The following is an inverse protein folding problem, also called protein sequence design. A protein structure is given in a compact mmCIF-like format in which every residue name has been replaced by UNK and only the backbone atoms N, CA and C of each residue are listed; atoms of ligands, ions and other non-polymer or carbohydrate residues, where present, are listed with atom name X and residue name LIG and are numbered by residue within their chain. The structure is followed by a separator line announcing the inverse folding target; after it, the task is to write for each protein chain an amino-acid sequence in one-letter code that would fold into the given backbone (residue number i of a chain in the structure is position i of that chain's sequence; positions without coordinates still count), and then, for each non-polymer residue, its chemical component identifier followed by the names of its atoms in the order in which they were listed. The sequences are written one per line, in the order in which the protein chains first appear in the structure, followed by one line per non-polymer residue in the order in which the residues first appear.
data_IF_030802467374
#
_entry.id   IF_030802467374
#
_cell.length_a   1.000
_cell.length_b   1.000
_cell.length_c   1.000
_cell.angle_alpha   90.00
_cell.angle_beta   90.00
_cell.angle_gamma   90.00
#
_symmetry.space_group_name_H-M   'P 1'
#
loop_
_entity.id
_entity.type
_entity.pdbx_description
1 polymer ?
#
# COMPACT_ATOMS: atom_id res chain seq x y z
N UNK A 1 -14.52 -9.50 5.19
CA UNK A 1 -14.77 -8.35 5.17
C UNK A 1 -15.92 -7.10 5.81
N UNK A 2 -17.16 -8.19 6.15
CA UNK A 2 -18.47 -7.57 6.18
C UNK A 2 -17.77 -7.27 8.08
N UNK A 3 -16.76 -7.67 8.61
CA UNK A 3 -16.52 -7.41 9.82
C UNK A 3 -15.98 -5.77 10.42
N UNK A 4 -15.90 -5.16 9.28
CA UNK A 4 -15.69 -3.46 8.85
C UNK A 4 -16.86 -3.21 7.88
N UNK A 5 -16.81 -1.83 8.96
CA UNK A 5 -18.32 -1.12 8.02
C UNK A 5 -17.14 0.13 7.11
N UNK A 6 -17.27 -0.16 5.80
CA UNK A 6 -16.77 0.82 4.50
C UNK A 6 -18.21 1.61 3.94
N UNK A 7 -17.65 2.53 3.54
CA UNK A 7 -18.92 3.64 2.88
C UNK A 7 -19.25 2.49 1.52
N UNK A 8 -20.71 2.50 1.52
CA UNK A 8 -21.32 1.41 0.65
C UNK A 8 -20.60 1.39 -1.28
N UNK A 9 -19.99 2.30 -1.57
CA UNK A 9 -19.54 2.29 -2.52
C UNK A 9 -17.99 1.84 -2.42
N UNK A 10 -17.02 1.98 -1.68
CA UNK A 10 -15.82 1.26 -1.45
C UNK A 10 -16.07 -0.13 -1.31
N UNK A 11 -17.18 -0.46 -0.29
CA UNK A 11 -17.45 -2.36 -0.09
C UNK A 11 -17.22 -2.82 -1.57
N UNK A 12 -18.38 -2.33 -2.67
CA UNK A 12 -18.46 -2.47 -3.41
C UNK A 12 -17.74 -2.88 -4.87
N UNK A 13 -16.89 -1.96 -4.91
CA UNK A 13 -15.49 -1.60 -5.02
C UNK A 13 -14.59 -2.48 -4.78
N UNK A 14 -14.25 -2.58 -3.42
CA UNK A 14 -13.17 -3.63 -3.18
C UNK A 14 -14.03 -4.66 -3.49
N UNK A 15 -14.66 -5.43 -2.61
CA UNK A 15 -15.10 -6.94 -3.17
C UNK A 15 -15.14 -7.19 -4.69
N UNK A 16 -15.66 -6.23 -5.70
CA UNK A 16 -15.75 -6.65 -6.75
C UNK A 16 -14.14 -6.76 -7.40
N UNK A 17 -13.04 -5.61 -7.11
CA UNK A 17 -11.91 -6.14 -7.25
C UNK A 17 -10.96 -7.27 -7.01
N UNK A 18 -11.49 -7.85 -5.33
CA UNK A 18 -10.66 -8.72 -5.50
C UNK A 18 -11.54 -10.18 -5.65
N UNK A 19 -12.40 -10.15 -5.91
CA UNK A 19 -13.08 -11.16 -6.76
C UNK A 19 -12.69 -11.89 -7.88
N UNK A 20 -12.65 -10.64 -8.97
CA UNK A 20 -12.06 -10.76 -10.34
C UNK A 20 -10.75 -10.98 -10.02
N UNK A 21 -9.91 -10.16 -9.19
CA UNK A 21 -8.20 -10.51 -9.22
C UNK A 21 -8.23 -11.95 -9.20
N UNK A 22 -8.84 -12.59 -8.21
CA UNK A 22 -8.47 -14.07 -7.81
C UNK A 22 -9.45 -15.11 -8.98
N UNK A 23 -10.63 -14.50 -9.67
CA UNK A 23 -10.73 -15.51 -11.17
C UNK A 23 -9.93 -15.53 -12.23
N UNK A 24 -9.34 -14.41 -12.40
CA UNK A 24 -8.73 -13.59 -13.62
C UNK A 24 -7.25 -13.69 -14.10
N UNK A 25 -6.67 -15.09 -13.39
CA UNK A 25 -5.22 -15.16 -13.47
C UNK A 25 -4.69 -15.57 -14.95
N UNK A 26 -6.04 -16.21 -16.06
CA UNK A 26 -5.69 -16.07 -17.31
C UNK A 26 -5.74 -14.82 -17.76
N UNK A 27 -6.59 -14.27 -17.78
CA UNK A 27 -6.53 -12.72 -18.22
C UNK A 27 -5.20 -12.34 -18.52
N UNK A 28 -4.97 -11.90 -17.13
CA UNK A 28 -3.22 -11.58 -16.58
C UNK A 28 -2.20 -12.14 -17.62
N UNK A 29 -2.38 -13.33 -17.67
CA UNK A 29 -1.24 -14.47 -18.79
C UNK A 29 -1.53 -14.20 -20.11
N UNK A 30 -2.92 -14.21 -20.23
CA UNK A 30 -3.09 -13.88 -21.91
C UNK A 30 -2.64 -12.05 -22.24
N UNK A 31 -2.30 -11.37 -21.76
CA UNK A 31 -2.07 -9.78 -22.14
C UNK A 31 -1.35 -9.58 -21.56
N UNK A 32 -0.55 -10.29 -21.18
CA UNK A 32 0.86 -10.51 -20.98
C UNK A 32 1.38 -9.41 -19.36
N UNK A 33 0.50 -9.30 -18.70
CA UNK A 33 0.62 -8.53 -17.47
C UNK A 33 0.84 -9.11 -16.44
N UNK A 34 1.72 -8.53 -15.16
CA UNK A 34 2.43 -9.62 -14.29
C UNK A 34 1.17 -9.82 -13.02
N UNK A 35 0.64 -11.21 -12.83
CA UNK A 35 -0.51 -11.24 -12.29
C UNK A 35 -0.37 -10.65 -10.95
N UNK A 36 -0.54 -9.67 -10.51
CA UNK A 36 -0.63 -8.88 -9.22
C UNK A 36 -1.44 -7.46 -9.48
N UNK A 37 -2.19 -7.14 -7.85
CA UNK A 37 -3.48 -6.15 -7.43
C UNK A 37 -2.51 -4.58 -6.38
N UNK A 38 -2.71 -3.94 -6.78
CA UNK A 38 -2.11 -2.84 -5.90
C UNK A 38 -3.07 -2.27 -5.23
N UNK A 39 -3.44 -2.26 -3.92
CA UNK A 39 -4.18 -1.25 -3.30
C UNK A 39 -3.53 -0.45 -2.49
N UNK A 40 -4.35 1.14 -2.55
CA UNK A 40 -3.38 2.20 -1.75
C UNK A 40 -4.80 2.34 -0.84
N UNK A 41 -4.53 2.80 0.48
CA UNK A 41 -5.55 2.74 1.82
C UNK A 41 -4.97 3.97 2.67
N UNK A 42 -5.95 5.35 2.09
CA UNK A 42 -5.46 6.24 2.50
C UNK A 42 -6.72 6.81 3.12
N UNK A 43 -6.21 7.71 4.39
CA UNK A 43 -7.07 8.74 4.82
C UNK A 43 -6.30 8.71 6.75
N UNK A 44 -7.17 9.61 7.37
CA UNK A 44 -7.15 10.06 8.77
C UNK A 44 -6.65 8.77 9.68
N UNK A 45 -5.61 8.92 10.61
CA UNK A 45 -5.46 7.97 11.24
C UNK A 45 -6.41 7.48 12.21
N UNK A 46 -6.55 6.33 12.49
CA UNK A 46 -7.82 5.67 13.29
C UNK A 46 -9.76 5.48 12.33
N UNK A 47 -9.27 5.34 11.27
CA UNK A 47 -10.25 5.43 10.40
C UNK A 47 -10.27 3.68 9.64
N UNK A 48 -9.79 3.11 10.20
CA UNK A 48 -9.69 1.35 10.51
C UNK A 48 -9.15 0.77 9.09
N UNK A 49 -7.96 1.70 8.72
CA UNK A 49 -7.19 1.18 7.84
C UNK A 49 -6.30 -0.15 7.79
N UNK A 50 -5.65 -0.33 9.06
CA UNK A 50 -5.25 -1.71 9.23
C UNK A 50 -6.44 -3.00 9.40
N UNK A 51 -7.49 -2.50 10.42
CA UNK A 51 -8.75 -3.25 10.24
C UNK A 51 -9.38 -3.53 8.81
N UNK A 52 -9.18 -3.22 7.86
CA UNK A 52 -9.57 -3.52 6.67
C UNK A 52 -8.84 -4.23 5.54
N UNK A 53 -7.28 -4.32 6.17
CA UNK A 53 -6.47 -4.89 5.62
C UNK A 53 -6.61 -6.43 6.30
N UNK A 54 -7.10 -6.97 7.38
CA UNK A 54 -7.08 -7.48 7.76
C UNK A 54 -8.41 -8.28 7.66
N UNK A 55 -9.73 -7.77 7.54
CA UNK A 55 -10.85 -8.03 6.88
C UNK A 55 -10.59 -8.56 5.50
N UNK A 56 -9.11 -8.42 4.75
CA UNK A 56 -9.90 -8.49 3.61
C UNK A 56 -8.79 -10.03 3.50
N UNK A 57 -7.14 -9.82 4.00
CA UNK A 57 -6.92 -11.38 4.01
C UNK A 57 -7.81 -12.10 4.96
N UNK A 58 -8.57 -12.10 5.60
CA UNK A 58 -9.89 -13.28 5.80
C UNK A 58 -10.59 -13.41 5.00
N UNK A 59 -10.95 -12.07 4.33
CA UNK A 59 -11.82 -12.69 2.93
C UNK A 59 -11.07 -13.91 1.81
N UNK A 60 -9.77 -13.49 1.38
CA UNK A 60 -9.43 -14.39 0.60
C UNK A 60 -8.93 -15.38 1.25
N UNK A 61 -8.69 -15.70 2.30
CA UNK A 61 -7.94 -16.66 3.24
C UNK A 61 -6.24 -16.69 2.99
N UNK A 62 -6.00 -15.88 2.95
CA UNK A 62 -4.23 -15.19 2.26
C UNK A 62 -3.94 -14.71 3.79
N UNK A 63 -2.45 -15.16 4.01
CA UNK A 63 -1.87 -14.45 5.11
C UNK A 63 -0.97 -13.33 4.90
N UNK A 64 -0.70 -12.47 5.51
CA UNK A 64 -0.26 -10.95 5.85
C UNK A 64 0.97 -10.89 6.03
N UNK A 65 2.17 -9.98 4.82
CA UNK A 65 3.35 -10.13 5.11
C UNK A 65 4.00 -8.62 5.12
N UNK A 66 4.15 -8.33 6.57
CA UNK A 66 4.29 -6.66 6.59
C UNK A 66 5.89 -6.46 6.45
N UNK A 67 5.90 -5.75 5.39
CA UNK A 67 7.43 -5.07 4.76
C UNK A 67 7.48 -3.45 5.98
N UNK A 68 8.53 -3.96 7.24
CA UNK A 68 8.96 -2.76 7.36
C UNK A 68 10.14 -2.00 7.19
N UNK A 69 9.70 -0.75 6.24
CA UNK A 69 10.52 0.07 5.07
C UNK A 69 11.70 0.84 6.39
N UNK A 70 11.50 1.07 7.77
CA UNK A 70 12.23 1.66 8.51
C UNK A 70 13.61 1.11 8.91
N UNK A 71 13.48 -0.81 8.77
CA UNK A 71 14.34 -1.61 9.47
C UNK A 71 15.57 -1.78 7.98
N UNK A 72 14.53 -2.24 6.55
CA UNK A 72 15.43 -2.34 5.20
C UNK A 72 16.66 -1.19 5.14
N UNK A 73 18.46 -1.39 4.73
CA UNK A 73 19.21 -1.33 5.57
C UNK A 73 19.49 -0.49 3.65
N UNK A 74 19.12 -1.42 3.34
CA UNK A 74 19.72 -1.08 1.21
C UNK A 74 18.82 -1.75 0.14
N UNK A 75 19.56 -1.76 -0.93
CA UNK A 75 18.83 -2.46 -2.20
C UNK A 75 18.53 -3.91 -2.27
N UNK A 76 18.96 -4.89 -1.67
CA UNK A 76 19.04 -6.22 -1.82
C UNK A 76 18.68 -6.31 -0.61
N UNK A 77 18.30 -6.19 0.74
CA UNK A 77 17.28 -6.35 1.50
C UNK A 77 15.99 -6.08 1.26
N UNK A 78 15.63 -4.59 0.32
CA UNK A 78 14.49 -4.65 0.19
C UNK A 78 13.85 -5.56 -0.65
N UNK A 79 14.66 -6.53 -1.88
CA UNK A 79 14.44 -6.76 -3.02
C UNK A 79 14.22 -8.73 -1.91
N UNK A 80 15.09 -8.75 -0.85
CA UNK A 80 14.77 -9.87 -0.49
C UNK A 80 13.35 -10.14 0.14
N UNK A 81 13.18 -9.15 0.78
CA UNK A 81 11.93 -8.79 1.83
C UNK A 81 10.63 -9.03 0.56
N UNK A 82 11.12 -9.25 -0.45
CA UNK A 82 9.80 -9.07 -1.78
C UNK A 82 9.76 -10.24 -2.23
N UNK A 83 11.12 -10.96 -2.21
CA UNK A 83 11.31 -11.96 -2.86
C UNK A 83 10.96 -13.42 -1.79
N UNK A 84 11.02 -13.17 -0.86
CA UNK A 84 10.75 -14.46 0.21
C UNK A 84 8.95 -14.56 0.69
N UNK A 85 8.19 -13.31 0.11
CA UNK A 85 6.97 -13.17 -0.08
C UNK A 85 6.23 -15.02 -1.01
N UNK A 86 5.54 -15.54 -0.63
CA UNK A 86 5.55 -16.95 -1.35
C UNK A 86 4.11 -16.18 -2.46
N UNK A 87 3.97 -17.25 -2.96
CA UNK A 87 2.36 -16.95 -4.23
C UNK A 87 1.17 -16.38 -3.53
N UNK A 88 0.46 -16.12 -3.91
CA UNK A 88 -1.09 -15.64 -3.33
C UNK A 88 -1.34 -15.27 -2.20
N UNK A 89 -0.56 -13.89 -1.57
CA UNK A 89 -0.12 -13.54 -0.41
C UNK A 89 -0.45 -12.09 -0.32
N UNK A 90 -0.86 -11.71 0.71
CA UNK A 90 -0.92 -9.80 0.89
C UNK A 90 0.27 -9.27 1.53
N UNK A 91 1.00 -8.68 1.25
CA UNK A 91 1.91 -7.75 1.29
C UNK A 91 1.56 -6.33 1.77
N UNK A 92 2.23 -5.61 2.77
CA UNK A 92 1.51 -4.80 3.66
C UNK A 92 2.52 -3.80 4.03
N UNK A 93 2.36 -2.93 3.47
CA UNK A 93 3.59 -1.81 3.60
C UNK A 93 2.47 -0.14 4.61
N UNK A 94 2.97 -0.46 5.59
CA UNK A 94 2.00 0.63 6.75
C UNK A 94 3.11 1.51 6.70
N UNK A 95 2.07 2.90 6.38
CA UNK A 95 2.48 4.30 7.01
C UNK A 95 3.41 4.71 6.38
N UNK A 96 3.44 4.26 4.84
CA UNK A 96 4.43 4.81 3.80
C UNK A 96 5.05 6.08 4.10
N UNK A 97 4.07 7.31 4.39
CA UNK A 97 4.49 8.54 4.56
C UNK A 97 5.80 8.81 5.87
N UNK A 98 5.26 7.92 6.98
CA UNK A 98 6.02 8.16 7.56
C UNK A 98 7.21 6.89 7.95
N UNK A 99 7.09 6.38 6.65
CA UNK A 99 8.20 5.08 7.16
C UNK A 99 9.23 5.49 5.92
N UNK A 100 9.05 5.95 5.06
CA UNK A 100 10.43 6.42 4.25
C UNK A 100 10.31 7.87 3.51
N UNK A 101 11.52 8.71 3.67
CA UNK A 101 11.25 10.20 3.01
C UNK A 101 11.73 9.45 1.14
N UNK A 102 12.21 8.61 1.17
CA UNK A 102 12.54 8.06 -0.49
C UNK A 102 11.40 8.30 -0.88
N UNK A 103 9.97 7.88 -0.24
CA UNK A 103 9.13 7.88 -1.16
C UNK A 103 8.08 8.87 -1.15
N UNK A 104 8.69 9.89 -0.64
CA UNK A 104 8.30 11.80 -1.00
C UNK A 104 8.46 11.49 -2.39
N UNK A 105 7.60 12.87 -2.87
CA UNK A 105 7.66 13.77 -3.80
C UNK A 105 9.12 14.83 -3.98
N UNK A 106 9.72 14.41 -5.10
CA UNK A 106 11.14 14.83 -5.25
C UNK A 106 10.76 16.41 -5.44
N UNK A 107 10.90 17.36 -4.52
CA UNK A 107 10.86 18.90 -4.57
C UNK A 107 11.79 19.44 -5.52
N UNK A 108 11.87 19.85 -6.69
CA UNK A 108 12.83 20.72 -7.79
C UNK A 108 13.41 21.48 -6.83
N UNK A 109 13.50 21.90 -5.37
CA UNK A 109 14.20 23.50 -5.30
C UNK A 109 15.98 22.98 -4.51
N UNK A 110 16.10 22.28 -5.74
CA UNK A 110 18.20 22.35 -6.14
C UNK A 110 18.75 23.09 -7.08
N UNK A 111 18.35 24.42 -7.62
CA UNK A 111 18.53 25.08 -8.35
C UNK A 111 19.04 26.52 -8.09
N UNK A 112 19.75 26.95 -7.79
CA UNK A 112 20.42 28.40 -7.50
C UNK A 112 19.51 28.90 -6.32
N UNK A 113 21.26 28.43 -5.18
CA UNK A 113 21.76 29.49 -4.28
C UNK A 113 23.74 29.23 -4.11
N UNK A 114 24.16 29.62 -5.63
CA UNK A 114 25.59 29.87 -4.64
C UNK A 114 26.04 30.94 -3.66
N UNK A 115 26.38 30.47 -2.48
CA UNK A 115 26.71 31.10 -1.42
C UNK A 115 27.70 30.83 -0.80
N UNK A 116 28.86 30.50 -1.05
CA UNK A 116 30.10 29.77 -0.48
C UNK A 116 30.30 29.68 1.01
N UNK A 117 29.93 29.04 1.93
CA UNK A 117 30.37 29.24 3.56
C UNK A 117 30.93 27.63 4.38
N UNK A 118 31.65 27.44 3.87
CA UNK A 118 32.64 26.36 4.52
C UNK A 118 32.37 26.03 6.02
N UNK A 119 31.62 25.20 6.36
CA UNK A 119 31.84 24.37 7.39
C UNK A 119 30.67 22.87 7.39
N UNK A 120 31.17 21.99 6.88
CA UNK A 120 31.20 20.51 7.57
C UNK A 120 29.55 19.93 8.12
N UNK A 121 28.50 19.86 7.37
CA UNK A 121 27.18 19.49 7.42
C UNK A 121 27.40 17.95 6.55
N UNK A 122 28.58 17.22 6.78
CA UNK A 122 28.25 15.89 6.45
C UNK A 122 27.14 15.27 6.49
N UNK A 123 26.60 14.47 5.71
CA UNK A 123 25.59 12.99 5.88
C UNK A 123 23.84 13.30 6.34
N UNK A 124 23.34 13.80 5.77
CA UNK A 124 21.80 13.42 5.68
C UNK A 124 21.48 12.21 4.44
N UNK A 125 22.10 11.61 4.01
CA UNK A 125 22.53 11.59 2.78
C UNK A 125 23.04 10.12 2.56
N UNK A 126 21.91 9.09 3.24
CA UNK A 126 22.09 7.56 2.83
C UNK A 126 20.29 7.42 2.59
N UNK A 127 19.50 7.58 1.94
CA UNK A 127 18.52 6.97 1.72
C UNK A 127 18.41 5.62 1.32
N UNK A 128 18.47 4.94 2.69
CA UNK A 128 18.71 3.30 2.74
C UNK A 128 18.38 2.33 1.33
N UNK A 129 17.60 2.21 0.74
CA UNK A 129 17.24 2.22 -0.74
C UNK A 129 17.05 2.90 -1.28
N UNK A 130 16.85 2.60 -2.62
CA UNK A 130 16.78 3.96 -3.71
C UNK A 130 14.92 3.65 -4.35
N UNK A 131 14.00 4.70 -4.73
CA UNK A 131 12.90 4.97 -5.37
C UNK A 131 13.42 3.70 -6.42
N UNK A 132 14.06 3.75 -7.21
CA UNK A 132 14.09 2.71 -8.11
C UNK A 132 13.79 1.14 -7.86
N UNK A 133 14.47 0.96 -6.87
CA UNK A 133 14.55 -0.29 -6.37
C UNK A 133 12.99 -0.87 -5.68
N UNK A 134 12.60 0.34 -5.27
CA UNK A 134 11.12 0.34 -4.59
C UNK A 134 9.96 0.04 -5.56
N UNK A 135 10.32 0.37 -6.47
CA UNK A 135 9.20 0.55 -8.02
C UNK A 135 9.70 -0.19 -8.84
N UNK A 136 10.62 -1.31 -8.22
CA UNK A 136 10.97 -2.71 -9.05
C UNK A 136 10.48 -3.60 -8.49
N UNK A 137 10.56 -3.12 -7.17
CA UNK A 137 9.71 -4.38 -6.40
C UNK A 137 7.96 -4.30 -6.58
N UNK A 138 7.39 -3.32 -6.30
CA UNK A 138 5.72 -3.43 -7.20
C UNK A 138 5.88 -3.11 -8.22
N UNK A 139 6.68 -3.07 -9.27
CA UNK A 139 6.03 -3.66 -10.56
C UNK A 139 6.07 -5.23 -11.02
N UNK A 140 7.12 -5.85 -9.80
CA UNK A 140 6.95 -7.29 -10.17
C UNK A 140 7.52 -7.96 -10.44
N UNK A 141 8.68 -7.42 -10.83
CA UNK A 141 10.12 -8.33 -11.25
C UNK A 141 10.55 -9.58 -10.09
N UNK A 142 10.56 -9.43 -9.06
CA UNK A 142 10.80 -10.03 -7.34
C UNK A 142 10.07 -10.62 -6.60
N UNK A 143 8.45 -10.44 -7.29
CA UNK A 143 7.55 -10.59 -6.72
C UNK A 143 6.98 -12.43 -7.07
N UNK A 144 6.58 -13.30 -6.26
CA UNK A 144 5.81 -14.53 -6.91
C UNK A 144 4.44 -14.06 -7.66
N UNK A 145 3.92 -14.77 -8.27
CA UNK A 145 2.75 -14.37 -8.71
C UNK A 145 1.49 -14.28 -8.01
N UNK A 146 0.24 -13.93 -8.18
CA UNK A 146 -0.55 -14.25 -7.10
C UNK A 146 -0.69 -13.11 -6.08
N UNK A 147 0.23 -12.07 -6.06
CA UNK A 147 0.64 -11.36 -4.83
C UNK A 147 -1.10 -10.23 -4.65
N UNK A 148 -1.22 -9.53 -3.60
CA UNK A 148 -1.87 -8.26 -3.19
C UNK A 148 -0.65 -7.48 -2.65
N UNK A 149 -0.72 -6.19 -3.05
CA UNK A 149 0.53 -5.29 -2.25
C UNK A 149 -0.92 -3.96 -1.84
N UNK A 150 -0.49 -4.00 -0.81
CA UNK A 150 -1.72 -3.20 0.11
C UNK A 150 -0.98 -1.83 0.87
N UNK A 151 -0.83 -0.81 0.65
CA UNK A 151 -0.36 0.26 1.21
C UNK A 151 -0.83 1.09 1.65
N UNK A 152 -0.43 1.33 2.93
CA UNK A 152 -0.99 2.63 3.94
C UNK A 152 -0.33 4.09 4.04
N UNK A 153 -1.39 5.33 4.10
CA UNK A 153 -0.26 6.36 4.56
C UNK A 153 -1.75 7.38 4.90
N UNK A 154 -1.21 8.36 5.69
CA UNK A 154 -2.39 9.19 6.34
C UNK A 154 -2.18 10.53 5.38
N UNK A 155 -0.94 10.57 4.25
CA UNK A 155 -0.51 12.14 3.44
C UNK A 155 -0.43 11.34 1.84
N UNK A 156 -1.42 10.81 1.26
CA UNK A 156 -1.15 10.81 0.22
C UNK A 156 -0.81 11.49 -1.27
N UNK A 157 -0.73 13.06 -0.58
CA UNK A 157 -0.19 14.30 -1.02
C UNK A 157 1.33 14.32 -1.45
N UNK A 158 2.17 13.81 -0.22
CA UNK A 158 3.60 13.46 -0.09
C UNK A 158 4.26 12.63 -0.99
N UNK A 159 3.54 11.35 -1.32
CA UNK A 159 3.86 10.27 -2.05
C UNK A 159 4.62 10.55 -3.82
N UNK A 160 5.44 10.29 -3.72
CA UNK A 160 5.92 10.06 -5.17
C UNK A 160 4.65 9.70 -6.80
N UNK A 161 4.35 10.49 -7.12
CA UNK A 161 3.31 10.17 -8.59
C UNK A 161 3.42 8.82 -9.12
N UNK A 162 4.74 8.21 -8.72
CA UNK A 162 5.49 6.92 -9.49
C UNK A 162 5.25 5.99 -8.60
N UNK A 163 4.67 5.64 -7.28
CA UNK A 163 4.67 5.20 -6.34
C UNK A 163 3.22 4.56 -6.54
N UNK A 164 1.96 5.21 -7.09
CA UNK A 164 0.57 5.81 -7.03
C UNK A 164 0.03 5.30 -8.75
N UNK A 165 1.05 5.31 -9.84
CA UNK A 165 0.23 5.32 -10.63
C UNK A 165 -0.29 3.87 -11.34
N UNK A 166 -1.45 3.53 -12.40
CA UNK A 166 -2.16 2.48 -12.38
C UNK A 166 -1.22 1.74 -12.92
N UNK A 167 -1.50 0.22 -12.29
CA UNK A 167 -0.09 -0.90 -13.01
C UNK A 167 0.73 -0.89 -11.55
N UNK A 168 0.50 0.01 -10.79
CA UNK A 168 0.88 0.10 -9.55
C UNK A 168 0.68 -0.43 -8.00
N UNK A 169 -0.79 0.93 -7.77
CA UNK A 169 -1.77 1.04 -7.16
C UNK A 169 -2.93 1.10 -8.13
N UNK A 170 -3.66 0.13 -8.40
CA UNK A 170 -4.66 0.18 -8.95
C UNK A 170 -6.05 0.53 -8.47
N UNK A 171 -6.08 0.09 -6.96
CA UNK A 171 -7.47 0.82 -6.28
C UNK A 171 -7.00 1.62 -5.51
N UNK A 172 -7.48 2.93 -4.77
CA UNK A 172 -7.35 3.90 -3.79
C UNK A 172 -8.76 4.11 -3.47
N UNK A 173 -8.41 3.60 -2.12
CA UNK A 173 -9.44 3.85 -1.00
C UNK A 173 -9.53 5.10 -0.17
N UNK A 174 -10.01 6.19 -0.38
CA UNK A 174 -9.96 7.28 0.83
C UNK A 174 -10.83 7.27 1.93
N UNK A 175 -10.39 6.71 3.63
CA UNK A 175 -11.37 6.23 4.69
C UNK A 175 -11.07 7.07 5.49
N UNK A 176 -12.28 8.18 5.19
CA UNK A 176 -12.83 9.47 5.83
C UNK A 176 -13.19 9.16 7.18
N UNK A 177 -14.11 10.20 7.36
CA UNK A 177 -14.90 9.78 8.56
C UNK A 177 -16.35 9.03 7.96
N UNK A 178 -16.72 8.57 9.21
CA UNK A 178 -17.98 7.38 9.00
C UNK A 178 -19.02 8.32 8.57
N UNK A 179 -19.70 7.93 7.36
CA UNK A 179 -20.79 8.50 6.77
C UNK A 179 -21.90 8.01 7.97
N UNK A 180 -23.22 8.02 7.19
CA UNK A 180 -24.41 7.17 7.67
C UNK A 180 -24.48 5.82 7.90
N UNK A 181 -24.33 5.63 6.60
CA UNK A 181 -24.26 4.44 5.93
C UNK A 181 -23.45 3.23 7.15
N UNK A 182 -21.83 3.47 7.45
CA UNK A 182 -21.31 3.59 8.25
C UNK A 182 -21.75 3.12 9.96
N UNK A 183 -22.51 4.34 10.23
CA UNK A 183 -22.64 4.22 11.53
C UNK A 183 -23.96 3.16 11.92
N UNK A 184 -25.06 3.20 10.62
CA UNK A 184 -25.90 2.35 10.41
C UNK A 184 -25.79 0.44 10.73
N UNK A 185 -24.46 0.31 9.89
CA UNK A 185 -24.07 -0.86 9.60
C UNK A 185 -23.38 -1.13 11.32
N UNK A 186 -21.83 -0.27 11.72
CA UNK A 186 -21.70 -0.97 13.20
C UNK A 186 -22.78 -0.99 13.88
N UNK A 187 -23.39 0.17 14.13
CA UNK A 187 -24.72 -0.27 14.96
C UNK A 187 -25.02 -1.22 15.08
N UNK A 188 -25.75 -1.85 14.01
CA UNK A 188 -26.40 -3.21 13.60
C UNK A 188 -25.39 -4.26 13.98
N UNK A 189 -24.14 -4.64 13.60
CA UNK A 189 -23.02 -5.56 13.73
C UNK A 189 -22.61 -5.76 15.37
N UNK A 190 -23.27 -4.71 15.97
CA UNK A 190 -23.02 -4.53 17.74
C UNK A 190 -24.37 -4.95 18.00
N UNK A 191 -25.69 -4.63 17.71
CA UNK A 191 -27.03 -4.96 18.39
C UNK A 191 -27.35 -6.39 18.02
N UNK A 192 -27.07 -6.63 16.18
CA UNK A 192 -28.04 -8.22 16.19
C UNK A 192 -27.03 -8.99 16.32
N UNK A 193 -25.71 -9.12 16.75
CA UNK A 193 -24.99 -9.98 17.37
C UNK A 193 -24.14 -10.11 18.76
N UNK A 194 -25.02 -9.82 19.49
CA UNK A 194 -24.64 -10.16 21.11
C UNK A 194 -23.66 -11.20 21.00
N UNK A 195 -22.83 -11.23 21.86
CA UNK A 195 -22.32 -12.77 22.03
C UNK A 195 -22.91 -13.93 22.38
#
# INVERSE_FOLDING_TARGET
LDSVALDESHERLLKKELDTFVSDKDFYGRIGMPYRRGILLYGRPGTGKTSLINAISSHLSRDIYYVNLKNITDDNELSAAFSDVPENQIIVLEDVDAQSKVLHKRTSNSSSSNTKSSNSSKVDSSSKFSLSTFLGCLDGHTLSEGNIIIMTTNHIDILDPACIRPGRMDVHLDLGYCTHYQIKKMFKSVVEKPE
#
